data_IF_899963086686
#
_entry.id   IF_899963086686
#
_cell.length_a   1.000
_cell.length_b   1.000
_cell.length_c   1.000
_cell.angle_alpha   90.00
_cell.angle_beta   90.00
_cell.angle_gamma   90.00
#
_symmetry.space_group_name_H-M   'P 1'
#
loop_
_entity.id
_entity.type
_entity.pdbx_description
1 polymer ?
#
# COMPACT_ATOMS: atom_id res chain seq x y z
N UNK A 1 37.88 3.53 -0.87
CA UNK A 1 37.01 3.07 0.52
C UNK A 1 35.29 4.08 -0.39
N UNK A 2 34.73 4.11 -1.45
CA UNK A 2 33.24 4.91 -1.28
C UNK A 2 32.68 3.89 -1.89
N UNK A 3 32.58 2.73 -1.89
CA UNK A 3 31.45 1.78 -2.27
C UNK A 3 30.60 1.48 -1.12
N UNK A 4 30.78 1.25 0.07
CA UNK A 4 29.67 0.96 0.76
C UNK A 4 28.80 2.42 1.87
N UNK A 5 28.97 3.81 0.99
CA UNK A 5 28.11 4.49 1.34
C UNK A 5 26.92 4.57 0.66
N UNK A 6 27.10 3.59 -0.48
CA UNK A 6 25.85 4.43 -1.77
C UNK A 6 24.47 3.13 -1.08
N UNK A 7 24.65 2.07 -0.58
CA UNK A 7 23.70 1.17 0.02
C UNK A 7 23.56 1.42 1.20
N UNK A 8 23.54 2.53 2.00
CA UNK A 8 23.28 3.10 2.85
C UNK A 8 22.04 4.10 2.46
N UNK A 9 22.43 4.96 1.61
CA UNK A 9 21.18 5.74 0.86
C UNK A 9 19.70 5.07 0.25
N UNK A 10 19.80 3.22 -0.17
CA UNK A 10 19.27 2.77 -0.65
C UNK A 10 17.56 2.84 0.53
N UNK A 11 17.50 3.58 1.99
CA UNK A 11 16.69 3.72 2.89
C UNK A 11 15.66 4.97 2.21
N UNK A 12 16.24 5.92 1.24
CA UNK A 12 15.15 6.51 0.17
C UNK A 12 14.73 6.01 -0.60
N UNK A 13 14.43 4.53 -0.57
CA UNK A 13 13.70 3.52 -1.48
C UNK A 13 13.01 2.83 -0.42
N UNK A 14 13.67 2.73 0.18
CA UNK A 14 12.48 1.50 1.43
C UNK A 14 11.76 2.54 2.80
N UNK A 15 11.76 3.60 2.60
CA UNK A 15 10.67 4.45 3.75
C UNK A 15 10.21 4.80 3.17
N UNK A 16 9.40 5.43 2.08
CA UNK A 16 9.36 6.34 1.31
C UNK A 16 8.26 5.70 0.30
N UNK A 17 8.84 5.64 -0.93
CA UNK A 17 8.10 4.78 -1.89
C UNK A 17 7.27 3.27 -1.44
N UNK A 18 8.26 2.61 -1.00
CA UNK A 18 7.82 1.08 -0.22
C UNK A 18 6.36 0.59 0.66
N UNK A 19 7.01 1.95 1.75
CA UNK A 19 5.92 2.33 2.62
C UNK A 19 4.32 2.67 1.54
N UNK A 20 4.61 3.53 0.82
CA UNK A 20 3.51 4.05 0.60
C UNK A 20 2.68 3.02 -0.52
N UNK A 21 3.70 2.29 -1.42
CA UNK A 21 3.07 0.58 -2.00
C UNK A 21 2.00 -0.51 -1.16
N UNK A 22 2.81 -0.69 -0.21
CA UNK A 22 2.14 -1.36 0.24
C UNK A 22 1.34 -1.17 1.28
N UNK A 23 1.09 0.46 1.88
CA UNK A 23 -0.21 1.13 2.26
C UNK A 23 -1.28 1.62 1.73
N UNK A 24 -1.10 2.31 0.49
CA UNK A 24 -2.02 3.32 0.21
C UNK A 24 -3.60 2.62 -0.45
N UNK A 25 -3.20 1.28 -0.90
CA UNK A 25 -4.55 0.34 -1.37
C UNK A 25 -5.07 -0.28 0.08
N UNK A 26 -4.27 -0.26 0.64
CA UNK A 26 -5.17 -1.40 2.11
C UNK A 26 -6.41 -0.96 2.43
N UNK A 27 -6.70 0.15 2.36
CA UNK A 27 -8.42 0.23 2.43
C UNK A 27 -9.04 -0.62 1.39
N UNK A 28 -8.71 -0.31 -0.16
CA UNK A 28 -9.20 -1.15 -1.11
C UNK A 28 -9.38 -2.66 -1.12
N UNK A 29 -7.84 -3.16 -0.94
CA UNK A 29 -8.04 -4.51 -0.61
C UNK A 29 -8.58 -5.41 0.41
N UNK A 30 -8.45 -4.85 1.75
CA UNK A 30 -8.76 -5.07 3.02
C UNK A 30 -10.31 -4.53 3.32
N UNK A 31 -10.87 -3.51 2.84
CA UNK A 31 -11.71 -2.99 3.20
C UNK A 31 -12.84 -4.11 2.93
N UNK A 32 -13.10 -5.05 2.02
CA UNK A 32 -14.32 -5.47 1.68
C UNK A 32 -13.37 -6.80 2.31
N UNK A 33 -14.11 -7.64 3.77
CA UNK A 33 -12.99 -8.25 4.51
C UNK A 33 -12.98 -9.77 3.92
N UNK A 34 -13.67 -10.11 2.99
CA UNK A 34 -14.21 -11.36 2.18
C UNK A 34 -12.87 -11.27 1.68
N UNK A 35 -12.89 -10.19 1.17
CA UNK A 35 -11.37 -10.36 -0.17
C UNK A 35 -10.13 -10.82 0.22
N UNK A 36 -9.98 -10.23 1.72
CA UNK A 36 -8.84 -10.47 2.32
C UNK A 36 -8.81 -10.75 3.86
N UNK A 37 -9.27 -11.68 4.40
CA UNK A 37 -9.71 -12.10 5.75
C UNK A 37 -8.41 -11.83 6.68
N UNK A 38 -8.84 -11.14 7.99
CA UNK A 38 -7.50 -11.03 8.87
C UNK A 38 -7.34 -12.94 9.38
N UNK A 39 -8.00 -13.20 9.58
CA UNK A 39 -8.07 -14.74 9.96
C UNK A 39 -8.95 -15.72 9.77
N UNK A 40 -8.88 -16.65 9.59
CA UNK A 40 -10.27 -17.64 9.32
C UNK A 40 -10.46 -18.67 10.91
N UNK A 41 -12.25 -18.41 11.12
CA UNK A 41 -12.06 -19.02 12.46
C UNK A 41 -12.70 -20.23 12.45
N UNK A 42 -12.66 -20.96 11.51
CA UNK A 42 -12.30 -22.64 11.28
C UNK A 42 -11.10 -23.16 11.17
N UNK A 43 -11.24 -24.72 11.43
CA UNK A 43 -9.95 -25.44 11.32
C UNK A 43 -10.29 -25.31 9.46
N UNK A 44 -8.61 -25.38 8.98
CA UNK A 44 -8.42 -25.96 7.62
C UNK A 44 -8.82 -27.37 7.58
N UNK A 45 -9.08 -27.97 6.26
CA UNK A 45 -9.83 -29.52 6.07
C UNK A 45 -8.65 -30.21 5.81
N UNK A 46 -8.39 -31.44 6.50
CA UNK A 46 -7.10 -32.29 6.60
C UNK A 46 -7.32 -33.15 5.94
N UNK A 47 -7.92 -33.09 4.82
CA UNK A 47 -7.76 -34.04 3.54
C UNK A 47 -8.06 -33.38 2.27
N UNK A 48 -7.44 -33.47 0.95
CA UNK A 48 -8.36 -33.14 0.06
C UNK A 48 -9.10 -33.57 -0.33
N UNK A 49 -10.23 -34.52 -0.26
CA UNK A 49 -11.84 -35.14 -0.62
C UNK A 49 -12.57 -33.86 0.70
N UNK A 50 -11.95 -34.03 1.84
CA UNK A 50 -12.61 -32.68 2.58
C UNK A 50 -12.53 -31.13 1.48
N UNK A 51 -11.41 -30.97 1.10
CA UNK A 51 -11.23 -29.70 0.59
C UNK A 51 -12.06 -29.77 -1.38
N UNK A 52 -12.30 -30.83 -1.47
CA UNK A 52 -13.06 -30.73 -2.67
C UNK A 52 -14.52 -31.15 -2.46
N UNK A 53 -15.44 -31.50 -1.30
CA UNK A 53 -16.30 -31.38 -0.73
C UNK A 53 -17.07 -30.17 -0.28
N UNK A 54 -16.34 -28.78 -0.11
CA UNK A 54 -16.23 -27.61 0.68
C UNK A 54 -17.42 -27.07 0.10
N UNK A 55 -18.37 -26.66 0.78
CA UNK A 55 -19.67 -25.90 0.06
C UNK A 55 -19.56 -24.21 0.72
N UNK A 56 -20.14 -23.14 0.19
CA UNK A 56 -20.55 -22.23 0.53
C UNK A 56 -20.80 -21.83 1.72
N UNK A 57 -21.18 -22.70 2.11
CA UNK A 57 -21.53 -22.61 4.51
C UNK A 57 -20.33 -22.91 5.03
N UNK A 58 -19.44 -23.46 4.40
CA UNK A 58 -18.42 -23.70 5.46
C UNK A 58 -17.31 -22.50 5.11
N UNK A 59 -17.14 -22.24 3.92
CA UNK A 59 -16.57 -20.75 3.69
C UNK A 59 -17.28 -19.49 4.49
N UNK A 60 -18.72 -19.50 4.53
CA UNK A 60 -19.40 -18.53 5.56
C UNK A 60 -18.97 -18.69 7.08
N UNK A 61 -18.66 -20.16 7.21
CA UNK A 61 -18.53 -20.48 9.43
C UNK A 61 -16.76 -20.10 8.75
N UNK A 62 -16.11 -20.46 7.84
CA UNK A 62 -14.55 -19.87 7.94
C UNK A 62 -14.33 -18.13 8.07
N UNK A 63 -15.27 -18.06 7.42
CA UNK A 63 -15.22 -16.16 7.47
C UNK A 63 -16.11 -15.21 8.76
N UNK A 64 -15.86 -14.24 9.22
CA UNK A 64 -16.34 -13.60 9.64
C UNK A 64 -16.97 -12.84 10.10
N UNK A 65 -17.86 -12.89 8.70
CA UNK A 65 -19.58 -12.34 8.44
C UNK A 65 -20.09 -12.67 9.19
N UNK A 66 -20.22 -13.43 10.14
CA UNK A 66 -21.92 -13.10 11.34
C UNK A 66 -20.74 -13.16 12.45
N UNK A 67 -19.57 -12.27 12.32
CA UNK A 67 -19.31 -12.37 13.78
C UNK A 67 -18.24 -10.74 13.62
N UNK A 68 -19.24 -10.02 13.78
CA UNK A 68 -19.52 -8.01 14.02
C UNK A 68 -18.22 -7.70 14.44
N UNK A 69 -17.76 -7.78 16.09
CA UNK A 69 -16.33 -7.54 16.23
C UNK A 69 -15.20 -7.66 15.08
N UNK A 70 -14.62 -8.65 14.73
CA UNK A 70 -13.61 -9.36 13.93
C UNK A 70 -14.44 -8.99 12.66
N UNK A 71 -15.30 -8.70 11.92
CA UNK A 71 -15.54 -7.86 11.17
C UNK A 71 -15.23 -6.54 11.27
N UNK A 72 -15.80 -5.95 12.26
CA UNK A 72 -15.52 -3.92 12.80
C UNK A 72 -13.86 -4.40 12.40
N UNK A 73 -13.44 -5.12 13.30
CA UNK A 73 -11.39 -4.41 13.53
C UNK A 73 -10.57 -4.90 12.54
N UNK A 74 -11.39 -5.82 11.54
CA UNK A 74 -10.76 -6.07 9.81
C UNK A 74 -10.27 -5.14 8.86
N UNK A 75 -11.90 -4.47 8.96
CA UNK A 75 -12.42 -3.17 8.26
C UNK A 75 -11.85 -2.20 8.39
N UNK A 76 -11.10 -1.89 10.27
CA UNK A 76 -10.98 -0.94 10.36
C UNK A 76 -9.48 -0.43 10.74
N UNK A 77 -8.87 -1.40 10.58
CA UNK A 77 -7.59 -1.44 11.06
C UNK A 77 -6.65 -0.57 9.72
N UNK A 78 -6.94 -0.97 8.55
CA UNK A 78 -6.80 -0.68 7.31
C UNK A 78 -6.83 1.35 7.17
N UNK A 79 -7.89 1.68 8.08
CA UNK A 79 -8.00 2.98 8.65
C UNK A 79 -7.41 4.17 9.09
N UNK A 80 -6.87 2.63 10.20
CA UNK A 80 -6.54 3.29 11.20
C UNK A 80 -4.37 3.90 10.88
N UNK A 81 -4.08 2.57 9.76
CA UNK A 81 -2.70 2.61 9.41
C UNK A 81 -2.42 3.89 7.72
N UNK A 82 -3.83 4.15 7.63
CA UNK A 82 -3.21 5.76 6.54
C UNK A 82 -2.88 6.44 7.41
N UNK A 83 -1.75 6.69 7.57
CA UNK A 83 -0.77 7.67 7.64
C UNK A 83 -0.82 8.63 6.93
N UNK A 84 -1.36 9.79 6.43
CA UNK A 84 -1.25 10.18 5.36
C UNK A 84 -0.37 11.85 6.07
N UNK A 85 0.60 11.54 6.01
CA UNK A 85 1.25 13.01 5.53
C UNK A 85 2.77 13.04 4.33
N UNK A 86 1.72 13.65 3.38
CA UNK A 86 2.25 13.46 2.07
C UNK A 86 3.96 14.50 1.68
N UNK A 87 4.55 13.86 1.08
CA UNK A 87 5.73 15.07 1.03
C UNK A 87 5.53 16.15 0.41
N UNK A 88 4.10 16.74 -0.38
CA UNK A 88 3.76 17.69 -0.80
C UNK A 88 3.10 18.21 0.71
N UNK A 89 2.17 17.71 1.31
CA UNK A 89 1.56 18.58 2.64
C UNK A 89 2.90 19.13 3.41
N UNK A 90 4.08 18.15 3.61
CA UNK A 90 5.32 19.08 4.45
C UNK A 90 6.16 19.57 3.87
N UNK A 91 6.33 20.02 2.32
CA UNK A 91 6.69 20.73 1.55
C UNK A 91 5.86 22.25 1.81
N UNK A 92 4.52 22.08 1.40
CA UNK A 92 3.62 22.96 1.81
C UNK A 92 3.81 23.84 3.10
N UNK A 93 4.26 23.38 4.09
CA UNK A 93 3.92 23.67 5.34
C UNK A 93 5.12 24.04 6.24
N UNK A 94 6.14 23.49 5.34
CA UNK A 94 7.83 23.83 5.64
C UNK A 94 8.08 25.30 4.88
N UNK A 95 7.81 26.77 5.54
CA UNK A 95 7.84 28.07 5.56
C UNK A 95 9.47 28.26 5.90
N UNK A 96 10.45 27.43 5.70
CA UNK A 96 11.71 26.89 5.74
C UNK A 96 12.86 27.21 4.68
N UNK A 97 12.41 27.75 3.70
CA UNK A 97 13.19 27.73 2.26
C UNK A 97 14.83 27.85 2.25
N UNK A 98 15.32 27.57 3.59
CA UNK A 98 17.00 27.82 3.25
C UNK A 98 17.39 26.48 3.70
N UNK A 99 16.75 25.62 4.76
CA UNK A 99 17.31 23.98 4.79
C UNK A 99 17.04 22.99 4.16
N UNK A 100 15.78 23.21 2.82
CA UNK A 100 15.71 22.15 2.17
C UNK A 100 16.17 22.80 0.44
N UNK A 101 17.40 22.81 0.10
CA UNK A 101 18.37 22.66 -0.62
C UNK A 101 18.12 21.82 -1.86
N UNK A 102 16.89 21.02 -2.14
CA UNK A 102 16.62 20.22 -3.06
C UNK A 102 16.39 20.81 -4.28
N UNK A 103 17.79 20.73 -5.26
CA UNK A 103 18.10 21.35 -6.21
C UNK A 103 16.72 20.97 -7.33
N UNK A 104 16.72 21.99 -8.19
CA UNK A 104 15.70 22.11 -8.91
C UNK A 104 15.58 20.34 -10.00
N UNK A 105 16.53 20.45 -10.26
CA UNK A 105 16.79 18.82 -10.84
C UNK A 105 15.95 17.73 -10.28
N UNK A 106 15.98 17.99 -8.95
CA UNK A 106 15.08 16.70 -7.69
C UNK A 106 13.91 16.72 -8.44
N UNK A 107 13.06 18.08 -8.10
CA UNK A 107 11.58 18.10 -8.50
C UNK A 107 11.40 18.13 -10.31
N UNK A 108 12.06 18.05 -11.37
CA UNK A 108 11.95 17.40 -12.28
C UNK A 108 12.12 16.09 -12.65
N UNK A 109 12.37 15.36 -12.05
CA UNK A 109 12.80 14.15 -12.45
C UNK A 109 11.94 12.85 -12.04
N UNK A 110 10.96 13.46 -10.68
CA UNK A 110 9.83 12.31 -10.30
C UNK A 110 8.90 13.08 -11.23
N UNK A 111 8.32 13.88 -11.89
CA UNK A 111 7.88 14.11 -12.85
C UNK A 111 7.81 13.79 -14.31
N UNK A 112 8.75 12.81 -14.45
CA UNK A 112 9.56 12.55 -16.04
C UNK A 112 9.01 11.25 -15.35
N UNK A 113 9.17 11.04 -14.34
CA UNK A 113 9.04 9.50 -13.69
C UNK A 113 7.27 8.97 -13.72
N UNK A 114 6.58 10.03 -13.59
CA UNK A 114 4.76 10.14 -13.46
C UNK A 114 4.39 9.58 -14.75
N UNK A 115 4.79 10.01 -15.50
CA UNK A 115 4.59 10.23 -17.07
C UNK A 115 4.90 8.16 -17.34
N UNK A 116 5.50 8.35 -17.17
CA UNK A 116 6.19 6.62 -17.09
C UNK A 116 5.39 5.75 -16.31
N UNK A 117 5.29 6.05 -15.48
CA UNK A 117 4.37 5.35 -14.50
C UNK A 117 2.89 5.16 -15.21
N UNK A 118 2.41 6.64 -15.66
CA UNK A 118 0.92 6.35 -15.86
C UNK A 118 1.07 5.42 -17.10
N UNK A 119 1.85 5.19 -18.32
CA UNK A 119 1.97 4.77 -19.20
C UNK A 119 2.14 3.41 -19.08
N UNK A 120 2.40 2.95 -17.90
CA UNK A 120 2.65 1.18 -17.16
C UNK A 120 0.95 0.94 -16.94
N UNK A 121 0.69 1.69 -16.33
CA UNK A 121 -0.67 1.53 -15.63
C UNK A 121 -1.49 1.42 -16.94
N UNK A 122 -1.56 2.00 -18.14
CA UNK A 122 -2.41 1.95 -19.08
C UNK A 122 -2.18 0.80 -20.22
N UNK A 123 -1.13 0.86 -19.85
CA UNK A 123 -0.40 -0.53 -21.04
C UNK A 123 -0.84 -1.82 -20.38
N UNK A 124 -1.26 -2.04 -19.10
CA UNK A 124 -2.04 -3.26 -18.40
C UNK A 124 -3.10 -3.59 -19.28
N UNK A 125 -3.66 -4.72 -19.58
CA UNK A 125 -5.16 -5.53 -20.06
C UNK A 125 -6.22 -4.62 -19.20
N UNK A 126 -7.16 -3.85 -20.25
CA UNK A 126 -8.21 -2.93 -19.43
C UNK A 126 -9.19 -3.22 -18.64
N UNK A 127 -9.09 -4.14 -18.12
CA UNK A 127 -10.39 -4.81 -17.04
C UNK A 127 -9.65 -4.46 -15.36
N UNK A 128 -8.09 -4.73 -15.17
CA UNK A 128 -7.48 -4.58 -14.38
C UNK A 128 -7.60 -3.04 -13.12
N UNK A 129 -7.44 -2.92 -12.02
CA UNK A 129 -7.82 -1.78 -11.17
C UNK A 129 -6.64 -1.44 -11.66
N UNK A 130 -6.80 0.12 -11.92
CA UNK A 130 -6.06 1.15 -12.22
C UNK A 130 -4.38 1.26 -11.03
N UNK A 131 -3.38 1.03 -10.87
CA UNK A 131 -2.45 1.24 -10.33
C UNK A 131 -1.98 2.67 -10.00
N UNK A 132 -2.54 3.50 -9.70
CA UNK A 132 -1.85 4.59 -9.22
C UNK A 132 -0.90 4.73 -8.13
N UNK A 133 -0.54 3.55 -7.35
CA UNK A 133 0.17 4.37 -5.83
C UNK A 133 1.87 4.52 -6.18
N UNK A 134 2.29 4.24 -6.92
CA UNK A 134 3.40 4.88 -7.21
C UNK A 134 3.63 6.36 -7.90
N UNK A 135 2.57 6.91 -8.14
CA UNK A 135 2.43 8.64 -8.34
C UNK A 135 3.09 9.00 -7.31
N UNK A 136 4.03 9.90 -8.15
CA UNK A 136 5.07 10.92 -6.56
C UNK A 136 4.32 11.52 -6.07
N UNK A 137 3.07 12.24 -6.14
CA UNK A 137 1.81 12.98 -5.51
C UNK A 137 1.46 12.02 -4.28
N UNK A 138 1.56 10.85 -4.06
CA UNK A 138 1.06 10.21 -3.11
C UNK A 138 2.07 9.65 -2.30
N UNK A 139 3.17 9.26 -2.98
CA UNK A 139 4.16 9.00 -1.84
C UNK A 139 4.64 9.71 -1.12
N UNK A 140 4.52 9.17 0.43
CA UNK A 140 4.56 9.32 1.64
C UNK A 140 6.47 9.97 1.85
N UNK A 141 6.81 10.71 2.42
CA UNK A 141 8.43 11.20 2.87
C UNK A 141 8.36 10.98 4.45
N UNK A 142 9.32 9.97 4.18
CA UNK A 142 9.58 10.52 6.38
C UNK A 142 10.53 11.31 6.36
N UNK A 143 10.46 12.19 7.30
CA UNK A 143 10.97 13.59 8.11
C UNK A 143 12.32 12.68 8.85
N UNK A 144 13.23 12.33 8.64
CA UNK A 144 14.55 11.91 9.72
C UNK A 144 14.84 13.30 10.69
#
# INVERSE_FOLDING_TARGET
>A
MIGDRVGLLDIFHIAPPQHTAVNYLQVYYQGFVINKPSCVLTQPPTSLESLLAYTEQDLVKALPINHTYQWLLSSHVPYLVKCVETARAIAENSKDTAAYGVPGSFHQEPKASEAEFQRYAEARDADDVPYSVLKPRYNAVCRF
#
